data_IF_873414169582
#
_entry.id   IF_873414169582
#
_cell.length_a   1.000
_cell.length_b   1.000
_cell.length_c   1.000
_cell.angle_alpha   90.00
_cell.angle_beta   90.00
_cell.angle_gamma   90.00
#
_symmetry.space_group_name_H-M   'P 1'
#
loop_
_entity.id
_entity.type
_entity.pdbx_description
1 polymer ?
#
# COMPACT_ATOMS: atom_id res chain seq x y z
N UNK A 1 3.93 -18.72 17.86
CA UNK A 1 3.83 -19.13 16.70
C UNK A 1 4.34 -18.27 15.17
N UNK A 2 5.42 -18.64 14.41
CA UNK A 2 5.33 -18.27 13.02
C UNK A 2 4.17 -18.86 12.27
N UNK A 3 3.79 -17.97 11.57
CA UNK A 3 3.05 -17.80 10.56
C UNK A 3 3.48 -17.08 9.10
N UNK A 4 3.76 -18.14 8.27
CA UNK A 4 4.05 -17.68 6.45
C UNK A 4 3.09 -17.49 5.88
N UNK A 5 2.98 -16.42 5.28
CA UNK A 5 1.83 -16.41 4.32
C UNK A 5 2.25 -16.07 3.06
N UNK A 6 1.59 -17.08 2.64
CA UNK A 6 2.23 -17.09 0.80
C UNK A 6 1.04 -15.90 -0.20
N UNK A 7 1.82 -15.28 -0.99
CA UNK A 7 1.07 -14.59 -2.20
C UNK A 7 1.43 -14.25 -3.49
N UNK A 8 0.62 -13.74 -4.63
CA UNK A 8 1.43 -14.12 -5.81
C UNK A 8 2.49 -12.98 -6.30
N UNK A 9 2.66 -11.93 -5.23
CA UNK A 9 3.92 -10.93 -5.10
C UNK A 9 3.60 -10.60 -3.97
N UNK A 10 4.60 -10.16 -3.40
CA UNK A 10 5.20 -8.82 -2.39
C UNK A 10 6.21 -7.80 -2.67
N UNK A 11 5.57 -6.88 -2.70
CA UNK A 11 5.96 -5.39 -3.11
C UNK A 11 6.98 -5.15 -1.20
N UNK A 12 8.10 -5.43 -1.13
CA UNK A 12 8.99 -5.28 -0.10
C UNK A 12 9.62 -4.01 0.22
N UNK A 13 9.29 -2.96 -0.67
CA UNK A 13 9.82 -1.49 -0.62
C UNK A 13 11.74 -1.67 -0.01
N UNK A 14 12.05 -2.48 -0.18
CA UNK A 14 13.54 -2.70 0.03
C UNK A 14 14.07 -2.91 -1.43
N UNK A 15 14.62 -1.78 -2.17
CA UNK A 15 15.41 -2.07 -2.95
C UNK A 15 16.63 -3.13 -3.66
N UNK A 16 17.21 -3.45 -2.52
CA UNK A 16 17.87 -4.78 -3.04
C UNK A 16 17.10 -5.73 -2.98
N UNK A 17 15.84 -6.16 -2.82
CA UNK A 17 15.16 -7.16 -3.01
C UNK A 17 13.77 -6.93 -2.82
N UNK A 18 13.51 -6.15 -4.23
CA UNK A 18 11.97 -5.64 -4.42
C UNK A 18 10.83 -6.35 -4.32
N UNK A 19 11.34 -7.93 -4.33
CA UNK A 19 9.74 -8.69 -4.42
C UNK A 19 10.68 -9.81 -3.66
N UNK A 20 9.02 -10.70 -2.99
CA UNK A 20 8.90 -11.94 -2.73
C UNK A 20 7.58 -12.34 -3.35
N UNK A 21 7.17 -13.69 -2.02
CA UNK A 21 6.19 -14.38 -2.71
C UNK A 21 5.79 -15.24 -1.46
N UNK A 22 6.79 -14.85 -0.24
CA UNK A 22 6.44 -15.18 1.06
C UNK A 22 7.03 -14.45 2.11
N UNK A 23 6.18 -13.78 2.89
CA UNK A 23 6.28 -13.54 4.53
C UNK A 23 5.89 -14.10 5.82
N UNK A 24 7.17 -14.03 6.78
CA UNK A 24 6.98 -14.32 8.20
C UNK A 24 6.81 -13.61 8.98
N UNK A 25 5.46 -13.91 9.90
CA UNK A 25 4.92 -13.14 10.90
C UNK A 25 5.38 -13.76 12.24
N UNK A 26 5.72 -13.06 13.33
CA UNK A 26 5.21 -13.95 14.90
C UNK A 26 5.01 -12.29 15.15
N UNK A 27 3.95 -12.92 16.48
CA UNK A 27 3.29 -11.53 16.71
C UNK A 27 3.08 -10.52 16.95
N UNK A 28 2.68 -10.24 15.37
CA UNK A 28 2.47 -9.16 14.79
C UNK A 28 3.76 -8.15 14.06
N UNK A 29 5.04 -9.11 14.71
CA UNK A 29 6.26 -8.99 13.64
C UNK A 29 6.60 -9.73 12.91
N UNK A 30 7.08 -8.95 11.72
CA UNK A 30 7.35 -9.56 10.58
C UNK A 30 8.91 -9.47 10.55
N UNK A 31 9.29 -11.38 10.31
CA UNK A 31 10.89 -11.83 10.81
C UNK A 31 11.12 -11.35 9.37
N UNK A 32 10.85 -12.36 8.09
CA UNK A 32 10.99 -11.74 6.59
C UNK A 32 10.26 -12.09 5.77
N UNK A 33 11.06 -11.17 4.78
CA UNK A 33 10.16 -11.36 3.36
C UNK A 33 10.85 -12.47 2.12
N UNK A 34 10.69 -13.41 1.67
CA UNK A 34 11.97 -13.98 0.67
C UNK A 34 10.34 -15.17 -0.47
N UNK A 35 11.77 -15.94 -0.72
CA UNK A 35 10.92 -17.32 -1.00
C UNK A 35 10.61 -18.17 0.37
N UNK A 36 9.51 -19.06 0.42
CA UNK A 36 9.38 -20.17 0.77
C UNK A 36 10.71 -20.53 1.63
N UNK A 37 11.61 -21.10 0.59
CA UNK A 37 12.76 -21.67 1.57
C UNK A 37 13.78 -21.66 2.21
N UNK A 38 13.74 -19.59 1.97
CA UNK A 38 14.51 -18.73 2.60
C UNK A 38 13.61 -18.52 4.15
N UNK A 39 12.26 -18.88 4.07
CA UNK A 39 11.90 -18.72 5.81
C UNK A 39 12.00 -19.77 6.59
N UNK A 40 11.85 -20.83 6.14
CA UNK A 40 11.88 -22.19 6.86
C UNK A 40 13.20 -22.30 7.47
N UNK A 41 14.15 -21.19 7.51
CA UNK A 41 15.08 -21.01 8.75
C UNK A 41 14.55 -20.23 9.65
N UNK A 42 13.78 -19.69 10.03
CA UNK A 42 12.98 -19.39 10.98
C UNK A 42 12.57 -20.09 11.66
N UNK A 43 12.30 -21.37 11.48
CA UNK A 43 12.06 -22.53 12.50
C UNK A 43 10.62 -22.93 11.87
N UNK A 44 9.96 -23.82 13.12
CA UNK A 44 8.51 -24.45 12.29
C UNK A 44 7.75 -23.58 12.56
N UNK A 45 6.63 -23.56 11.21
CA UNK A 45 5.71 -22.64 11.05
C UNK A 45 4.64 -22.94 10.42
N UNK A 46 3.09 -22.51 10.31
CA UNK A 46 2.16 -22.40 9.58
C UNK A 46 2.03 -21.89 8.24
N UNK A 47 1.59 -22.33 7.18
CA UNK A 47 1.48 -21.54 6.04
C UNK A 47 0.05 -21.27 5.83
N UNK A 48 0.15 -20.45 5.79
CA UNK A 48 -1.46 -19.07 5.02
C UNK A 48 -1.40 -19.12 3.78
N UNK A 49 -2.44 -19.54 2.96
CA UNK A 49 -2.59 -19.42 1.21
C UNK A 49 -3.73 -18.83 1.04
N UNK A 50 -4.09 -17.85 2.04
CA UNK A 50 -5.27 -17.02 2.09
C UNK A 50 -5.21 -15.66 0.82
N UNK A 51 -3.94 -15.38 0.64
CA UNK A 51 -3.23 -14.13 -0.46
C UNK A 51 -2.42 -15.01 -1.40
N UNK A 52 -2.61 -16.24 -1.77
CA UNK A 52 -1.95 -16.80 -2.72
C UNK A 52 -1.46 -15.75 -4.32
N UNK A 53 -3.47 -15.45 -4.43
CA UNK A 53 -3.32 -15.06 -5.75
C UNK A 53 -3.71 -13.39 -5.42
N UNK A 54 -3.21 -12.78 -4.28
CA UNK A 54 -3.33 -11.11 -3.98
C UNK A 54 -1.50 -11.06 -4.00
N UNK A 55 -1.74 -10.05 -4.68
CA UNK A 55 -0.44 -8.98 -4.55
C UNK A 55 -0.02 -8.15 -2.93
N UNK A 56 0.48 -8.33 -1.94
CA UNK A 56 0.79 -7.47 -0.79
C UNK A 56 2.06 -6.54 -0.74
N UNK A 57 1.40 -5.78 0.03
CA UNK A 57 2.51 -4.05 -0.07
C UNK A 57 2.41 -4.33 1.29
N UNK A 58 3.32 -3.29 1.98
CA UNK A 58 3.44 -2.41 3.53
C UNK A 58 2.31 -2.04 3.45
N UNK A 59 1.69 -1.45 4.77
CA UNK A 59 0.32 -0.32 4.75
C UNK A 59 1.06 1.14 4.52
N UNK A 60 0.35 1.74 4.12
CA UNK A 60 0.89 3.31 3.68
C UNK A 60 0.86 3.74 4.88
N UNK A 61 2.41 4.69 4.68
CA UNK A 61 2.63 5.45 6.11
C UNK A 61 2.41 7.02 5.35
N UNK A 62 1.56 7.44 6.00
CA UNK A 62 0.73 9.03 5.46
C UNK A 62 1.83 10.03 6.56
N UNK A 63 2.91 10.45 6.08
CA UNK A 63 3.46 11.76 6.97
C UNK A 63 2.80 13.14 6.64
N UNK A 64 2.16 13.08 5.48
CA UNK A 64 1.12 14.45 5.24
C UNK A 64 -0.02 14.40 4.26
N UNK A 65 -0.83 14.61 4.66
CA UNK A 65 -2.07 14.30 4.19
C UNK A 65 -3.55 15.23 4.05
N UNK A 66 -4.22 15.48 3.02
CA UNK A 66 -5.64 16.65 3.23
C UNK A 66 -6.58 15.27 2.61
N UNK A 67 -6.55 14.20 3.26
CA UNK A 67 -7.70 13.14 3.06
C UNK A 67 -9.38 14.06 2.87
N UNK A 68 -9.56 14.74 4.10
CA UNK A 68 -11.04 15.36 3.94
C UNK A 68 -11.26 16.27 2.95
N UNK A 69 -10.41 16.99 2.58
CA UNK A 69 -9.48 18.23 1.37
C UNK A 69 -10.18 17.65 -0.43
N UNK A 70 -9.15 15.92 -0.56
CA UNK A 70 -9.59 15.60 -1.43
C UNK A 70 -11.24 14.71 -1.74
N UNK A 71 -11.67 14.40 -0.68
CA UNK A 71 -13.05 13.97 -0.66
C UNK A 71 -13.92 15.28 -0.74
N UNK A 72 -13.95 16.49 -0.04
CA UNK A 72 -14.86 17.53 -0.50
C UNK A 72 -14.81 18.24 -2.16
N UNK A 73 -13.46 18.05 -2.77
CA UNK A 73 -12.74 18.47 -3.92
C UNK A 73 -13.52 17.32 -5.06
N UNK A 74 -13.58 16.45 -4.92
CA UNK A 74 -14.64 15.72 -5.43
C UNK A 74 -16.05 16.20 -6.20
N UNK A 75 -16.85 17.27 -5.32
CA UNK A 75 -18.05 17.72 -5.55
C UNK A 75 -18.21 18.60 -5.83
N UNK A 76 -16.81 19.46 -5.12
CA UNK A 76 -16.67 20.91 -4.56
C UNK A 76 -15.35 21.48 -4.87
N UNK A 77 -15.22 21.96 -5.93
CA UNK A 77 -13.51 22.14 -5.85
C UNK A 77 -13.49 24.11 -5.65
N UNK A 78 -12.85 24.28 -5.10
CA UNK A 78 -12.58 25.67 -5.04
C UNK A 78 -11.27 26.04 -4.77
N UNK A 79 -10.37 25.27 -5.57
CA UNK A 79 -8.67 25.54 -5.67
C UNK A 79 -8.57 26.52 -6.83
N UNK A 80 -7.60 27.53 -6.66
CA UNK A 80 -6.92 28.37 -7.65
C UNK A 80 -6.63 27.84 -9.29
N UNK A 81 -5.96 26.99 -8.66
CA UNK A 81 -5.53 26.17 -10.18
C UNK A 81 -6.57 25.00 -10.97
N UNK A 82 -6.76 25.01 -11.99
CA UNK A 82 -7.28 23.91 -12.97
C UNK A 82 -6.58 23.11 -12.08
N UNK A 83 -7.47 21.72 -12.08
CA UNK A 83 -7.25 20.07 -12.21
C UNK A 83 -7.90 19.00 -12.77
N UNK A 84 -6.93 18.25 -13.41
CA UNK A 84 -7.78 17.15 -14.35
C UNK A 84 -7.20 15.72 -13.12
N UNK A 85 -8.21 15.08 -12.32
CA UNK A 85 -8.02 14.02 -11.35
C UNK A 85 -7.53 12.78 -12.69
N UNK A 86 -7.45 11.35 -12.11
CA UNK A 86 -7.18 10.37 -12.19
C UNK A 86 -7.83 9.89 -13.70
N UNK A 87 -9.01 10.16 -12.85
CA UNK A 87 -10.30 10.09 -14.27
C UNK A 87 -10.71 10.29 -15.50
N UNK A 88 -9.73 11.88 -15.38
CA UNK A 88 -10.17 12.89 -16.96
C UNK A 88 -10.59 14.00 -16.81
N UNK A 89 -11.66 14.05 -15.61
CA UNK A 89 -12.43 15.02 -15.36
C UNK A 89 -11.54 16.23 -14.75
N UNK A 90 -11.87 17.36 -15.39
CA UNK A 90 -11.09 18.52 -15.05
C UNK A 90 -11.79 19.37 -14.39
N UNK A 91 -11.61 20.50 -13.90
CA UNK A 91 -11.93 21.30 -12.57
C UNK A 91 -11.24 22.08 -12.78
N UNK A 92 -12.62 23.31 -12.78
CA UNK A 92 -11.54 24.94 -13.40
C UNK A 92 -11.61 25.51 -11.98
N UNK A 93 -10.37 25.95 -11.55
CA UNK A 93 -10.12 26.71 -10.13
C UNK A 93 -10.90 27.99 -10.37
N UNK A 94 -10.80 28.54 -9.07
CA UNK A 94 -11.41 29.68 -8.80
C UNK A 94 -10.44 30.92 -8.94
N UNK A 95 -10.34 31.87 -9.74
CA UNK A 95 -9.28 32.80 -9.81
C UNK A 95 -9.46 33.88 -8.70
N UNK A 96 -10.42 34.22 -7.95
CA UNK A 96 -10.79 34.85 -6.64
C UNK A 96 -12.02 34.34 -6.37
N UNK A 97 -12.00 34.34 -5.09
CA UNK A 97 -13.34 33.94 -3.83
C UNK A 97 -13.81 35.03 -4.33
N UNK A 98 -14.96 34.94 -5.08
CA UNK A 98 -16.13 36.43 -5.21
C UNK A 98 -16.54 36.68 -3.61
N UNK A 99 -15.92 38.05 -3.91
CA UNK A 99 -16.75 38.14 -1.93
C UNK A 99 -17.74 38.14 -2.37
#
# INVERSE_FOLDING_TARGET
MITVFAAKKIITMNPARPFATHVAVRDGIVLGAGSLAELEGWGPFTLDDRFAAKILMPGLVEGHSHVAEGVFWRFVYCGYFDRTDPAGTTWTGAASIAA
#
